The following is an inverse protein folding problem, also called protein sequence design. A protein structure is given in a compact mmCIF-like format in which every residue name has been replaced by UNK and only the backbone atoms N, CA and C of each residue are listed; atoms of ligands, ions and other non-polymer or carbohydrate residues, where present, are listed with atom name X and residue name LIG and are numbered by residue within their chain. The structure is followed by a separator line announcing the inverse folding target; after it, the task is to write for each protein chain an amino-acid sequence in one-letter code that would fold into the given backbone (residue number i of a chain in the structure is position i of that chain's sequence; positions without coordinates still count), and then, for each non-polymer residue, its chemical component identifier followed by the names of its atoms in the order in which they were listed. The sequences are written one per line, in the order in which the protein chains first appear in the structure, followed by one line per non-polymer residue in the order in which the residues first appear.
data_IF_435328934657
#
_entry.id   IF_435328934657
#
_cell.length_a   1.000
_cell.length_b   1.000
_cell.length_c   1.000
_cell.angle_alpha   90.00
_cell.angle_beta   90.00
_cell.angle_gamma   90.00
#
_symmetry.space_group_name_H-M   'P 1'
#
loop_
_entity.id
_entity.type
_entity.pdbx_description
1 polymer ?
#
# COMPACT_ATOMS: atom_id res chain seq x y z
N UNK A 1 41.77 12.26 13.25
CA UNK A 1 41.53 12.02 12.45
C UNK A 1 39.83 10.96 12.38
N UNK A 2 38.86 11.68 12.12
CA UNK A 2 37.14 11.23 12.58
C UNK A 2 37.25 10.36 10.88
N UNK A 3 36.73 9.41 10.86
CA UNK A 3 36.05 8.80 9.34
C UNK A 3 34.31 8.59 10.22
N UNK A 4 33.99 10.03 9.48
CA UNK A 4 32.52 9.72 9.90
C UNK A 4 32.04 8.27 9.26
N UNK A 5 31.55 7.27 9.91
CA UNK A 5 30.29 6.33 9.41
C UNK A 5 29.11 7.07 8.76
N UNK A 6 29.32 7.60 7.74
CA UNK A 6 28.06 7.52 7.14
C UNK A 6 27.10 6.81 6.43
N UNK A 7 26.88 5.77 7.13
CA UNK A 7 26.43 4.19 6.21
C UNK A 7 24.70 4.32 6.50
N UNK A 8 24.51 4.88 7.87
CA UNK A 8 22.95 4.47 8.06
C UNK A 8 21.94 5.47 7.69
N UNK A 9 22.31 5.90 6.12
CA UNK A 9 21.40 6.84 5.91
C UNK A 9 19.85 5.74 5.29
N UNK A 10 19.13 5.80 6.41
CA UNK A 10 17.87 4.80 6.18
C UNK A 10 17.64 4.96 4.72
N UNK A 11 18.15 3.74 3.45
CA UNK A 11 17.95 4.31 2.51
C UNK A 11 15.87 4.46 2.16
N UNK A 12 15.27 5.75 0.92
CA UNK A 12 14.33 5.66 1.32
C UNK A 12 13.81 4.37 0.32
N UNK A 13 12.80 3.77 0.85
CA UNK A 13 12.30 2.99 0.25
C UNK A 13 11.78 3.14 -0.99
N UNK A 14 11.86 1.87 -2.05
CA UNK A 14 12.46 2.51 -3.32
C UNK A 14 10.75 1.70 -4.18
N UNK A 15 10.52 2.05 -5.29
CA UNK A 15 9.49 0.65 -5.60
C UNK A 15 9.83 -0.25 -6.14
N UNK A 16 10.82 -0.24 -7.02
CA UNK A 16 11.98 -1.62 -7.23
C UNK A 16 12.13 -2.80 -6.10
N UNK A 17 11.95 -2.23 -4.42
CA UNK A 17 12.26 -2.71 -3.38
C UNK A 17 10.87 -3.21 -3.02
N UNK A 18 9.81 -2.71 -3.23
CA UNK A 18 8.05 -2.93 -3.07
C UNK A 18 7.45 -4.35 -3.73
N UNK A 19 8.46 -3.89 -5.22
CA UNK A 19 7.94 -4.68 -6.25
C UNK A 19 8.62 -6.35 -6.11
N UNK A 20 9.71 -5.69 -6.01
CA UNK A 20 10.62 -7.37 -5.28
C UNK A 20 9.66 -7.76 -4.41
N UNK A 21 9.59 -7.54 -3.18
CA UNK A 21 8.93 -8.15 -2.20
C UNK A 21 7.49 -8.71 -2.80
N UNK A 22 6.53 -7.73 -3.32
CA UNK A 22 5.18 -8.34 -4.06
C UNK A 22 5.81 -9.68 -4.90
N UNK A 23 6.77 -9.74 -6.11
CA UNK A 23 6.97 -10.61 -7.15
C UNK A 23 7.80 -11.91 -6.34
N UNK A 24 8.48 -11.33 -5.06
CA UNK A 24 9.49 -12.48 -4.42
C UNK A 24 10.91 -12.86 -5.09
N UNK A 25 11.50 -11.58 -6.18
CA UNK A 25 12.71 -11.61 -6.95
C UNK A 25 13.25 -10.58 -6.09
N UNK A 26 14.57 -10.88 -6.84
CA UNK A 26 15.47 -9.74 -6.72
C UNK A 26 15.14 -8.25 -6.93
N UNK A 27 15.53 -7.18 -6.42
CA UNK A 27 15.45 -6.05 -6.95
C UNK A 27 15.84 -5.45 -8.28
N UNK A 28 16.85 -6.53 -9.51
CA UNK A 28 17.41 -5.95 -10.30
C UNK A 28 15.81 -6.54 -11.15
N UNK A 29 15.32 -7.30 -10.75
CA UNK A 29 14.28 -8.06 -11.62
C UNK A 29 13.00 -7.47 -11.57
N UNK A 30 12.97 -6.81 -10.42
CA UNK A 30 11.64 -5.88 -10.17
C UNK A 30 11.91 -4.65 -10.84
N UNK A 31 13.06 -4.23 -10.97
CA UNK A 31 13.20 -2.85 -11.34
C UNK A 31 12.98 -2.66 -12.61
N UNK A 32 13.05 -4.18 -13.61
CA UNK A 32 12.37 -4.32 -15.14
C UNK A 32 10.89 -4.22 -15.50
N UNK A 33 10.20 -4.72 -13.61
CA UNK A 33 8.54 -4.22 -14.26
C UNK A 33 8.46 -3.22 -13.43
N UNK A 34 9.02 -2.46 -12.88
CA UNK A 34 9.15 -0.66 -12.53
C UNK A 34 8.75 0.26 -13.99
N UNK A 35 10.44 -0.04 -14.48
CA UNK A 35 10.19 0.46 -15.91
C UNK A 35 9.28 -0.02 -17.16
N UNK A 36 8.82 -1.07 -17.07
CA UNK A 36 7.93 -1.93 -18.16
C UNK A 36 6.74 -1.26 -17.75
N UNK A 37 6.04 -1.29 -16.10
CA UNK A 37 4.92 -0.16 -15.93
C UNK A 37 4.85 1.38 -16.19
N UNK A 38 6.30 1.82 -15.89
CA UNK A 38 6.07 3.23 -16.48
C UNK A 38 6.19 3.51 -17.92
N UNK A 39 6.77 2.86 -18.73
CA UNK A 39 6.67 2.75 -20.10
C UNK A 39 5.36 2.61 -20.47
N UNK A 40 4.07 1.65 -20.27
CA UNK A 40 2.91 1.65 -20.32
C UNK A 40 1.99 2.86 -19.59
N UNK A 41 2.68 3.85 -18.82
CA UNK A 41 1.67 4.50 -18.35
C UNK A 41 0.74 3.54 -17.19
N UNK A 42 0.78 2.81 -16.48
CA UNK A 42 0.59 2.44 -15.29
C UNK A 42 1.07 2.03 -13.94
N UNK A 43 0.50 2.02 -13.01
CA UNK A 43 0.89 1.70 -11.86
C UNK A 43 1.57 0.22 -11.67
N UNK A 44 2.54 0.12 -10.92
CA UNK A 44 3.74 -1.17 -11.05
C UNK A 44 2.40 -2.27 -9.84
N UNK A 45 1.37 -1.91 -8.96
CA UNK A 45 1.18 -2.70 -8.29
C UNK A 45 -0.37 -3.13 -9.67
N UNK A 46 -1.01 -2.71 -9.89
CA UNK A 46 -1.85 -2.90 -10.81
C UNK A 46 -1.45 -3.61 -12.06
N UNK A 47 0.10 -3.56 -12.24
CA UNK A 47 0.81 -4.83 -12.90
C UNK A 47 1.11 -5.82 -13.09
N UNK A 48 1.45 -5.96 -11.64
CA UNK A 48 2.15 -6.85 -10.59
C UNK A 48 0.34 -7.83 -10.71
N UNK A 49 -0.60 -7.40 -10.18
CA UNK A 49 -1.98 -8.08 -9.77
C UNK A 49 -2.59 -8.56 -11.27
N UNK A 50 -2.61 -7.64 -12.46
CA UNK A 50 -3.13 -8.14 -13.23
C UNK A 50 -2.39 -8.72 -14.65
N UNK A 51 -1.05 -8.13 -15.19
CA UNK A 51 -0.30 -8.17 -15.90
C UNK A 51 0.58 -9.66 -16.31
N UNK A 52 1.12 -9.56 -14.79
CA UNK A 52 2.02 -11.13 -14.11
C UNK A 52 0.65 -12.03 -13.59
N UNK A 53 -0.14 -11.79 -12.97
CA UNK A 53 -1.41 -12.77 -12.63
C UNK A 53 -0.89 -12.99 -11.54
N UNK A 54 -0.17 -12.08 -10.58
CA UNK A 54 -0.90 -12.38 -9.21
C UNK A 54 -2.18 -12.78 -8.44
N UNK A 55 -2.83 -11.53 -9.14
CA UNK A 55 -4.08 -11.15 -8.25
C UNK A 55 -4.38 -10.10 -7.25
N UNK A 56 -4.53 -9.39 -7.10
CA UNK A 56 -5.23 -8.30 -6.49
C UNK A 56 -5.09 -8.46 -5.49
N UNK A 57 -6.01 -9.65 -4.43
CA UNK A 57 -5.43 -9.60 -3.05
C UNK A 57 -4.65 -10.38 -2.56
N UNK A 58 -3.62 -10.93 -3.56
CA UNK A 58 -1.92 -11.38 -3.05
C UNK A 58 -0.80 -10.54 -3.37
N UNK A 59 -1.49 -9.38 -3.96
CA UNK A 59 -0.35 -8.33 -4.22
C UNK A 59 -0.88 -6.93 -2.70
N UNK A 60 -2.09 -7.02 -2.61
CA UNK A 60 -2.70 -6.07 -1.49
C UNK A 60 -1.88 -6.84 -0.37
N UNK A 61 -2.01 -7.98 0.11
CA UNK A 61 -1.61 -8.67 0.81
C UNK A 61 -0.24 -8.56 1.45
N UNK A 62 0.51 -8.36 0.40
CA UNK A 62 2.11 -8.29 0.49
C UNK A 62 2.64 -6.76 0.88
N UNK A 63 1.83 -6.43 -0.19
CA UNK A 63 2.13 -4.46 0.01
C UNK A 63 2.03 -3.86 1.65
N UNK A 64 0.49 -4.79 2.49
CA UNK A 64 0.10 -4.57 3.29
C UNK A 64 1.60 -4.71 4.49
N UNK A 65 1.46 -6.43 4.52
CA UNK A 65 3.19 -6.59 5.18
C UNK A 65 4.21 -6.08 5.24
N UNK A 66 4.26 -5.44 3.78
CA UNK A 66 5.77 -4.57 3.71
C UNK A 66 5.69 -3.04 4.22
N UNK A 67 4.43 -2.84 3.70
CA UNK A 67 4.14 -1.38 4.84
C UNK A 67 4.13 -1.17 6.10
N UNK A 68 4.01 -2.53 6.55
CA UNK A 68 4.15 -3.01 8.17
C UNK A 68 2.30 -2.55 9.06
N UNK A 69 1.05 -2.45 8.25
CA UNK A 69 -0.10 -2.38 8.67
C UNK A 69 -0.58 -3.75 8.18
N UNK A 70 -2.13 -3.69 8.51
CA UNK A 70 -2.80 -5.15 8.49
C UNK A 70 -3.72 -4.63 6.88
N UNK A 71 -4.22 -6.08 6.26
CA UNK A 71 -4.86 -6.52 5.58
C UNK A 71 -6.21 -7.09 5.63
N UNK A 72 -7.17 -7.04 5.17
CA UNK A 72 -8.54 -7.57 4.64
C UNK A 72 -8.96 -7.61 3.24
N UNK A 73 -9.29 -8.54 3.38
CA UNK A 73 -9.63 -9.06 2.40
C UNK A 73 -11.17 -8.66 1.78
N UNK A 74 -12.05 -8.32 2.89
CA UNK A 74 -13.47 -8.98 2.75
C UNK A 74 -13.89 -7.42 3.10
N UNK A 75 -13.19 -6.49 4.07
CA UNK A 75 -13.95 -5.24 4.56
C UNK A 75 -15.17 -5.68 5.58
N UNK A 76 -15.42 -5.03 6.76
CA UNK A 76 -16.59 -5.01 7.48
C UNK A 76 -18.26 -5.26 6.35
N UNK A 77 -19.00 -5.76 6.28
CA UNK A 77 -19.85 -5.59 5.97
C UNK A 77 -21.36 -4.53 6.88
N UNK A 78 -20.67 -4.42 7.99
CA UNK A 78 -21.60 -3.11 8.73
C UNK A 78 -20.55 -2.32 9.08
N UNK A 79 -20.15 -1.30 7.92
CA UNK A 79 -19.57 -0.25 8.26
C UNK A 79 -20.46 0.57 8.05
N UNK A 80 -20.52 1.05 9.55
CA UNK A 80 -21.03 2.71 10.06
C UNK A 80 -20.07 3.67 9.41
N UNK A 81 -19.93 4.15 7.95
CA UNK A 81 -18.72 4.85 7.68
C UNK A 81 -19.39 5.96 6.68
N UNK A 82 -19.05 6.98 7.17
CA UNK A 82 -18.79 7.79 6.32
C UNK A 82 -17.81 7.71 5.40
N UNK A 83 -17.62 8.14 3.93
CA UNK A 83 -16.53 8.28 2.99
C UNK A 83 -15.76 9.19 3.20
N UNK A 84 -14.78 9.48 3.92
CA UNK A 84 -14.27 10.54 4.27
C UNK A 84 -12.60 10.01 3.26
N UNK A 85 -12.30 11.26 2.83
CA UNK A 85 -10.90 11.28 2.11
C UNK A 85 -10.01 11.13 3.23
N UNK A 86 -9.13 10.39 3.84
CA UNK A 86 -8.08 10.76 4.64
C UNK A 86 -7.40 11.75 3.86
N UNK A 87 -7.07 12.95 4.06
CA UNK A 87 -6.24 13.56 3.91
C UNK A 87 -4.93 13.48 4.81
N UNK A 88 -4.10 12.32 4.53
CA UNK A 88 -2.75 12.24 5.03
C UNK A 88 -2.29 13.33 3.69
N UNK A 89 -1.70 13.95 3.70
CA UNK A 89 -0.96 14.67 2.69
C UNK A 89 -0.07 14.26 2.29
N UNK A 90 0.80 13.05 2.16
CA UNK A 90 1.14 12.16 1.71
C UNK A 90 0.22 10.61 1.14
N UNK A 91 -1.04 10.20 1.19
CA UNK A 91 -2.31 9.67 0.93
C UNK A 91 -3.25 10.59 -0.14
N UNK A 92 -2.91 11.66 -0.44
CA UNK A 92 -3.76 12.43 -1.44
C UNK A 92 -4.40 11.94 -2.33
N UNK A 93 -3.92 10.74 -3.03
CA UNK A 93 -4.25 9.57 -4.51
C UNK A 93 -5.13 8.67 -4.09
N UNK A 94 -5.27 8.17 -2.98
CA UNK A 94 -6.05 6.87 -2.21
C UNK A 94 -6.98 7.00 -1.49
N UNK A 95 -8.11 6.59 -2.51
CA UNK A 95 -9.72 6.53 -2.15
C UNK A 95 -9.40 6.11 -0.97
N UNK A 96 -9.74 6.12 0.15
CA UNK A 96 -10.24 5.68 1.18
C UNK A 96 -11.53 5.84 2.09
N UNK A 97 -11.90 4.39 2.71
CA UNK A 97 -13.53 3.99 3.75
C UNK A 97 -12.60 4.35 4.75
N UNK A 98 -13.90 5.13 5.98
CA UNK A 98 -13.46 4.98 7.17
C UNK A 98 -14.19 4.02 7.80
N UNK A 99 -13.95 3.62 8.84
CA UNK A 99 -14.92 2.92 9.21
C UNK A 99 -14.84 2.19 10.63
N UNK A 100 -15.96 2.24 11.50
CA UNK A 100 -15.89 1.87 13.06
C UNK A 100 -16.39 0.78 13.16
N UNK A 101 -14.68 -0.56 13.40
CA UNK A 101 -15.35 -1.32 13.22
C UNK A 101 -14.91 -2.05 15.27
N UNK A 102 -15.56 -2.68 15.93
CA UNK A 102 -15.53 -3.39 17.30
C UNK A 102 -15.24 -1.80 18.66
N UNK A 103 -16.00 -0.74 17.68
CA UNK A 103 -15.80 0.90 18.56
C UNK A 103 -14.07 1.27 18.14
N UNK A 104 -13.65 0.47 17.16
CA UNK A 104 -12.07 1.43 16.91
C UNK A 104 -11.86 1.77 15.31
N UNK A 105 -11.92 3.08 15.04
CA UNK A 105 -11.64 3.72 14.33
C UNK A 105 -10.73 3.61 12.99
N UNK A 106 -11.53 2.67 11.76
CA UNK A 106 -10.07 2.33 11.24
C UNK A 106 -10.12 2.43 9.51
N UNK A 107 -9.15 2.85 8.59
CA UNK A 107 -9.15 3.26 7.12
C UNK A 107 -9.03 1.92 6.37
N UNK A 108 -9.82 1.81 5.10
CA UNK A 108 -9.44 0.95 4.91
C UNK A 108 -9.13 1.50 3.13
N UNK A 109 -8.09 1.29 2.75
CA UNK A 109 -7.40 1.80 1.61
C UNK A 109 -6.99 0.67 0.47
N UNK A 110 -6.94 0.79 -1.24
CA UNK A 110 -6.56 0.33 -2.01
C UNK A 110 -5.40 0.91 -2.59
N UNK A 111 -4.72 1.12 -2.28
CA UNK A 111 -3.30 2.07 -2.49
C UNK A 111 -2.51 1.67 -3.55
N UNK A 112 -2.34 3.00 -4.56
CA UNK A 112 -1.26 2.67 -5.73
C UNK A 112 0.25 2.40 -5.31
N UNK A 113 1.37 2.95 -5.67
CA UNK A 113 2.91 2.13 -5.74
C UNK A 113 3.12 3.19 -4.69
N UNK A 114 3.12 4.31 -5.04
CA UNK A 114 3.33 5.73 -3.96
C UNK A 114 2.91 5.70 -2.87
N UNK A 115 1.78 5.98 -2.71
CA UNK A 115 1.00 5.35 -1.57
C UNK A 115 1.02 4.47 -0.52
N UNK A 116 1.41 3.38 -1.02
CA UNK A 116 2.29 2.41 -0.48
C UNK A 116 3.80 2.48 0.20
N UNK A 117 4.58 3.16 -0.18
CA UNK A 117 5.61 4.25 -0.31
C UNK A 117 5.65 4.80 0.91
N UNK A 118 4.85 6.01 0.46
CA UNK A 118 4.69 6.88 1.76
C UNK A 118 3.65 6.61 3.10
N UNK A 119 2.76 5.44 2.94
CA UNK A 119 2.11 5.22 3.99
C UNK A 119 3.56 4.20 4.98
N UNK A 120 4.48 3.43 4.58
CA UNK A 120 5.60 3.00 4.78
C UNK A 120 6.69 3.71 5.88
N UNK A 121 6.55 5.30 5.15
CA UNK A 121 6.98 6.01 5.56
C UNK A 121 6.55 6.66 6.62
N UNK A 122 5.42 6.62 6.53
CA UNK A 122 4.16 7.31 7.72
C UNK A 122 4.49 6.32 8.93
N UNK A 123 4.21 5.01 8.73
CA UNK A 123 3.53 3.96 9.55
C UNK A 123 5.49 3.93 10.50
N UNK A 124 6.96 4.26 9.77
CA UNK A 124 7.65 3.98 10.84
C UNK A 124 8.49 4.93 11.24
N UNK A 125 7.20 6.36 11.33
CA UNK A 125 7.41 7.92 12.02
C UNK A 125 6.20 8.26 12.95
N UNK A 126 5.56 6.68 13.15
CA UNK A 126 4.40 6.22 14.09
C UNK A 126 2.99 6.64 14.31
N UNK A 127 2.40 6.24 15.00
CA UNK A 127 0.80 6.76 14.75
C UNK A 127 -0.53 6.26 13.89
N UNK A 128 0.11 5.60 13.16
CA UNK A 128 -1.16 5.42 12.22
C UNK A 128 -1.24 3.49 11.54
N UNK A 129 -0.16 2.85 12.22
CA UNK A 129 -0.27 1.12 11.92
C UNK A 129 -1.79 0.83 12.45
N UNK A 130 -2.12 0.44 13.22
CA UNK A 130 -3.14 -0.07 14.25
C UNK A 130 -4.70 0.58 12.88
N UNK A 131 -4.68 1.65 12.51
CA UNK A 131 -6.08 2.09 12.30
C UNK A 131 -5.95 2.13 10.50
N UNK A 132 -4.46 1.30 9.78
CA UNK A 132 -4.97 1.27 8.39
C UNK A 132 -4.98 -0.06 8.02
N UNK A 133 -5.89 -0.34 6.84
CA UNK A 133 -6.32 -1.45 6.56
C UNK A 133 -5.92 -1.77 5.19
N UNK A 134 -5.34 -2.02 4.49
CA UNK A 134 -5.15 -2.44 2.75
C UNK A 134 -6.24 -3.68 2.50
N UNK A 135 -6.50 -3.32 1.35
CA UNK A 135 -8.12 -4.03 0.88
C UNK A 135 -7.94 -4.11 -0.40
N UNK A 136 -8.55 -4.95 -1.25
CA UNK A 136 -8.57 -5.40 -2.81
C UNK A 136 -9.33 -3.96 -2.98
N UNK A 137 -8.97 -3.27 -4.22
CA UNK A 137 -10.18 -2.40 -5.00
C UNK A 137 -11.50 -2.67 -5.41
N UNK A 138 -11.49 -3.85 -5.50
CA UNK A 138 -12.98 -4.33 -5.42
C UNK A 138 -13.72 -4.96 -4.26
N UNK A 139 -13.13 -4.56 -3.08
CA UNK A 139 -13.82 -4.82 -1.78
C UNK A 139 -14.35 -3.23 -1.40
N UNK A 140 -13.21 -2.14 -1.85
CA UNK A 140 -13.89 -0.53 -1.97
C UNK A 140 -15.04 -0.58 -2.84
N UNK A 141 -15.01 -1.08 -3.46
CA UNK A 141 -16.31 -0.41 -4.79
C UNK A 141 -17.37 -1.08 -3.63
N UNK A 142 -17.64 -2.31 -3.59
CA UNK A 142 -18.76 -3.03 -2.67
C UNK A 142 -19.59 -2.39 -1.64
N UNK A 143 -18.34 -1.92 -0.99
CA UNK A 143 -18.82 -1.26 0.20
C UNK A 143 -19.23 0.45 0.20
N UNK A 144 -19.44 0.90 -1.11
CA UNK A 144 -19.44 2.06 -1.41
C UNK A 144 -21.17 1.63 -2.36
N UNK A 145 -21.98 0.33 -2.77
CA UNK A 145 -23.09 0.30 -3.21
C UNK A 145 -24.04 -0.11 -2.19
N UNK A 146 -23.54 0.01 -0.91
CA UNK A 146 -24.30 -0.16 0.38
C UNK A 146 -25.04 1.33 1.15
#
# INVERSE_FOLDING_TARGET
MNVLHNGDVTALASQAELCAFILRCPPAEAQRVVVEAERLGVDPIDMCARRLGLGEHLVMERAARWAGVDYDAMMPQTIRGSARQLRLDSLATTRTIHADVDGESRYYLAPGIADVLALRSAVRRGGLRHRIVLTPRVALRRARRQ
#
